data_IF_062551359663
#
_entry.id   IF_062551359663
#
_cell.length_a   1.000
_cell.length_b   1.000
_cell.length_c   1.000
_cell.angle_alpha   90.00
_cell.angle_beta   90.00
_cell.angle_gamma   90.00
#
_symmetry.space_group_name_H-M   'P 1'
#
loop_
_entity.id
_entity.type
_entity.pdbx_description
1 polymer ?
#
# COMPACT_ATOMS: atom_id res chain seq x y z
N UNK A 1 23.92 -4.61 -8.17
CA UNK A 1 23.66 -3.19 -8.01
C UNK A 1 22.18 -2.86 -7.55
N UNK A 2 22.32 -2.56 -6.25
CA UNK A 2 20.68 -2.57 -5.41
C UNK A 2 20.37 -0.70 -5.67
N UNK A 3 19.42 -0.85 -6.01
CA UNK A 3 18.32 0.16 -6.40
C UNK A 3 18.03 0.33 -4.44
N UNK A 4 18.49 0.65 -3.94
CA UNK A 4 17.91 1.35 -2.54
C UNK A 4 16.90 2.38 -2.81
N UNK A 5 15.38 2.00 -3.27
CA UNK A 5 14.44 2.72 -3.61
C UNK A 5 13.50 2.99 -2.62
N UNK A 6 12.91 3.79 -2.60
CA UNK A 6 12.40 4.74 -1.66
C UNK A 6 11.58 4.15 -0.10
N UNK A 7 11.76 3.85 0.95
CA UNK A 7 11.09 3.39 1.70
C UNK A 7 9.69 4.54 1.92
N UNK A 8 8.77 4.17 1.24
CA UNK A 8 7.84 5.19 1.09
C UNK A 8 7.18 5.94 2.78
N UNK A 9 7.99 6.29 3.67
CA UNK A 9 7.82 6.82 4.68
C UNK A 9 7.30 7.93 4.36
N UNK A 10 6.40 8.72 5.42
CA UNK A 10 5.80 10.32 5.45
C UNK A 10 7.06 10.88 5.04
N UNK A 11 7.48 11.40 3.85
CA UNK A 11 8.00 12.75 3.64
C UNK A 11 6.40 13.41 4.87
N UNK A 12 7.27 14.14 6.19
CA UNK A 12 6.40 15.00 7.33
C UNK A 12 4.71 15.23 6.77
N UNK A 13 3.71 14.55 7.22
CA UNK A 13 2.64 15.17 6.38
C UNK A 13 2.11 16.63 7.19
N UNK A 14 1.77 17.52 6.13
CA UNK A 14 1.71 18.58 6.24
C UNK A 14 0.00 18.49 6.77
N UNK A 15 0.23 18.95 8.18
CA UNK A 15 -1.48 19.63 7.98
C UNK A 15 -2.11 20.29 7.01
N UNK A 16 -2.97 19.33 6.30
CA UNK A 16 -4.01 20.08 5.38
C UNK A 16 -3.33 19.75 3.40
N UNK A 17 -2.74 18.58 3.50
CA UNK A 17 -2.35 18.29 2.44
C UNK A 17 -2.68 16.49 2.40
N UNK A 18 -3.27 15.65 2.20
CA UNK A 18 -3.15 14.45 1.72
C UNK A 18 -2.77 14.21 0.59
N UNK A 19 -1.38 13.64 0.53
CA UNK A 19 -0.75 13.31 -1.18
C UNK A 19 -2.32 12.46 -1.68
N UNK A 20 -2.44 12.38 -3.11
CA UNK A 20 -3.44 11.41 -3.47
C UNK A 20 -2.32 10.07 -3.42
N UNK A 21 -2.75 9.07 -2.79
CA UNK A 21 -2.91 7.72 -3.63
C UNK A 21 -2.96 6.94 -4.37
N UNK A 22 -2.26 6.38 -5.80
CA UNK A 22 -2.51 5.97 -6.67
C UNK A 22 -2.25 4.52 -6.25
N UNK A 23 -3.14 3.69 -5.75
CA UNK A 23 -3.41 2.25 -5.50
C UNK A 23 -3.11 1.32 -6.77
N UNK A 24 -3.53 1.80 -8.05
CA UNK A 24 -3.68 0.86 -8.83
C UNK A 24 -1.84 0.82 -9.79
N UNK A 25 -1.01 1.91 -9.27
CA UNK A 25 0.30 2.09 -9.67
C UNK A 25 1.38 1.29 -8.70
N UNK A 26 0.73 1.60 -7.52
CA UNK A 26 1.09 0.69 -6.37
C UNK A 26 1.28 -0.44 -6.28
N UNK A 27 0.11 -1.54 -6.72
CA UNK A 27 -0.28 -2.57 -6.90
C UNK A 27 0.54 -3.33 -8.05
N UNK A 28 0.62 -2.48 -9.30
CA UNK A 28 1.39 -3.00 -10.42
C UNK A 28 2.97 -3.21 -10.57
N UNK A 29 3.39 -2.06 -9.57
CA UNK A 29 4.90 -2.36 -8.73
C UNK A 29 5.36 -3.78 -7.88
N UNK A 30 5.93 -4.53 -9.33
CA UNK A 30 6.86 -5.72 -8.62
C UNK A 30 7.49 -5.60 -8.06
N UNK A 31 8.38 -4.21 -7.72
CA UNK A 31 9.39 -4.00 -6.58
C UNK A 31 8.63 -3.61 -5.24
N UNK A 32 7.45 -3.79 -5.65
CA UNK A 32 6.86 -3.79 -3.81
C UNK A 32 6.27 -4.56 -3.42
N UNK A 33 6.63 -5.34 -2.14
CA UNK A 33 6.52 -6.44 -2.20
C UNK A 33 5.66 -6.58 -1.11
N UNK A 34 5.98 -5.60 -0.05
CA UNK A 34 5.21 -5.46 1.20
C UNK A 34 4.01 -4.27 1.30
N UNK A 35 3.09 -4.33 1.63
CA UNK A 35 1.69 -3.14 2.08
C UNK A 35 1.65 -3.40 3.10
N UNK A 36 1.19 -2.05 4.27
CA UNK A 36 1.09 -2.55 5.33
C UNK A 36 0.20 -1.43 5.96
N UNK A 37 -1.04 -1.57 5.96
CA UNK A 37 -2.12 -0.97 6.56
C UNK A 37 -1.73 -0.53 8.13
N UNK A 38 -2.10 1.22 8.42
CA UNK A 38 -2.16 1.46 9.60
C UNK A 38 -3.01 2.38 10.37
N UNK A 39 -3.00 2.72 11.23
CA UNK A 39 -4.45 3.80 11.64
C UNK A 39 -5.14 3.17 13.27
N UNK A 40 -5.84 4.08 13.53
CA UNK A 40 -6.89 3.87 14.76
C UNK A 40 -7.36 2.82 14.56
N UNK A 41 -7.92 2.19 16.00
CA UNK A 41 -9.28 0.83 16.06
C UNK A 41 -10.31 1.52 14.89
N UNK A 42 -11.00 0.58 14.55
CA UNK A 42 -11.92 0.88 13.75
C UNK A 42 -11.86 1.37 12.39
N UNK A 43 -11.13 1.71 11.87
CA UNK A 43 -10.87 2.47 10.45
C UNK A 43 -10.57 1.77 9.62
N UNK A 44 -11.38 0.31 9.27
CA UNK A 44 -11.46 -0.31 7.91
C UNK A 44 -9.75 -1.06 7.75
N UNK A 45 -8.72 -1.58 8.50
CA UNK A 45 -7.28 -1.59 7.84
C UNK A 45 -7.94 -2.68 7.61
N UNK A 46 -8.27 -3.79 8.08
CA UNK A 46 -8.65 -5.11 7.71
C UNK A 46 -9.33 -5.17 6.49
N UNK A 47 -10.37 -4.17 6.43
CA UNK A 47 -11.04 -4.04 5.22
C UNK A 47 -10.31 -3.84 4.00
N UNK A 48 -9.53 -2.85 4.58
CA UNK A 48 -8.65 -2.54 2.96
C UNK A 48 -7.48 -3.24 3.12
N UNK A 49 -6.49 -3.92 3.53
CA UNK A 49 -5.87 -5.17 3.33
C UNK A 49 -6.42 -6.09 2.48
N UNK A 50 -8.30 -6.18 2.88
CA UNK A 50 -8.67 -7.46 1.82
C UNK A 50 -8.90 -7.31 0.53
N UNK A 51 -9.20 -5.64 0.88
CA UNK A 51 -9.81 -4.98 -0.45
C UNK A 51 -8.46 -4.71 -1.53
N UNK A 52 -7.28 -4.45 -1.18
CA UNK A 52 -6.14 -4.55 -1.66
C UNK A 52 -5.27 -5.89 -2.12
N UNK A 53 -5.82 -7.12 -1.30
CA UNK A 53 -5.19 -8.06 -1.53
C UNK A 53 -6.36 -8.48 -2.95
N UNK A 54 -7.44 -8.65 -2.57
CA UNK A 54 -7.95 -9.32 -4.21
C UNK A 54 -8.12 -8.59 -5.30
N UNK A 55 -7.42 -7.09 -5.08
CA UNK A 55 -7.66 -6.44 -6.02
C UNK A 55 -6.20 -6.12 -6.78
N UNK A 56 -5.12 -6.70 -6.49
CA UNK A 56 -3.64 -6.96 -6.21
C UNK A 56 -3.87 -8.86 -7.23
N UNK A 57 -4.83 -9.54 -6.50
CA UNK A 57 -4.51 -10.98 -7.15
C UNK A 57 -5.74 -11.43 -8.49
N UNK A 58 -6.37 -10.17 -8.84
CA UNK A 58 -7.29 -10.00 -9.86
C UNK A 58 -6.61 -9.58 -10.87
N UNK A 59 -5.30 -8.82 -10.45
CA UNK A 59 -4.51 -8.56 -11.27
C UNK A 59 -2.85 -9.45 -11.97
N UNK A 60 -3.47 -10.82 -11.52
CA UNK A 60 -2.26 -11.60 -11.79
C UNK A 60 -1.13 -11.62 -10.19
N UNK A 61 -1.40 -11.12 -9.04
CA UNK A 61 -0.32 -10.92 -8.04
C UNK A 61 -0.62 -12.49 -7.56
N UNK A 62 0.20 -13.16 -6.94
CA UNK A 62 0.08 -13.92 -5.78
C UNK A 62 0.54 -13.20 -4.49
N UNK A 63 -0.39 -13.41 -3.64
CA UNK A 63 -0.67 -12.39 -2.46
C UNK A 63 -1.09 -12.93 -1.48
N UNK A 64 -0.76 -12.89 -0.23
CA UNK A 64 -1.32 -13.11 0.91
C UNK A 64 -1.49 -11.94 1.89
N UNK A 65 -2.69 -12.24 2.77
CA UNK A 65 -2.63 -10.80 3.33
C UNK A 65 -3.24 -11.52 4.76
N UNK A 66 -2.34 -10.55 5.84
CA UNK A 66 -2.27 -10.80 7.29
C UNK A 66 -3.09 -10.18 8.51
#
# INVERSE_FOLDING_TARGET
>A
MTRSRARVGPLAAQPGTSPHLDVDALLDDHDTHIIVCRGSGGVGKTTTSAALALRAAERGRRVVVL
#
